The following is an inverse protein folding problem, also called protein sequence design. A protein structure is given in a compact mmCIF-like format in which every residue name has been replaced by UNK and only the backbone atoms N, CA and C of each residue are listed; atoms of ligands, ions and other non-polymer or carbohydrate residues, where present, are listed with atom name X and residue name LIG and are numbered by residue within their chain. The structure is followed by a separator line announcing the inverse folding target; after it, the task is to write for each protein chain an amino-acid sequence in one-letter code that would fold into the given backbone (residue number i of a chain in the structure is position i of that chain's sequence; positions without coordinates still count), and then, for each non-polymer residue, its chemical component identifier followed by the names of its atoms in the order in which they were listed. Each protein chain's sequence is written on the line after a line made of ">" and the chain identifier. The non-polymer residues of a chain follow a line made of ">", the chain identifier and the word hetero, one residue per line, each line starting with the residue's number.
data_IF_586018453583
#
_entry.id   IF_586018453583
#
_cell.length_a   1.000
_cell.length_b   1.000
_cell.length_c   1.000
_cell.angle_alpha   90.00
_cell.angle_beta   90.00
_cell.angle_gamma   90.00
#
_symmetry.space_group_name_H-M   'P 1'
#
loop_
_entity.id
_entity.type
_entity.pdbx_description
1 polymer ?
#
# COMPACT_ATOMS: atom_id res chain seq x y z
N UNK A 1 -7.22 4.75 45.08
CA UNK A 1 -6.67 5.55 44.55
C UNK A 1 -5.73 4.69 43.60
N UNK A 2 -4.86 4.08 43.90
CA UNK A 2 -3.74 3.34 42.92
C UNK A 2 -4.31 2.11 41.84
N UNK A 3 -5.34 1.81 42.05
CA UNK A 3 -6.20 0.79 40.89
C UNK A 3 -6.56 1.90 39.75
N UNK A 4 -6.82 3.17 40.12
CA UNK A 4 -7.06 3.65 38.54
C UNK A 4 -5.87 4.27 37.80
N UNK A 5 -5.16 4.69 38.29
CA UNK A 5 -3.37 4.63 37.89
C UNK A 5 -2.98 3.65 37.39
N UNK A 6 -2.99 2.09 37.61
CA UNK A 6 -2.53 1.47 37.28
C UNK A 6 -3.66 0.80 35.93
N UNK A 7 -4.51 0.88 35.87
CA UNK A 7 -5.69 0.83 34.77
C UNK A 7 -5.28 2.16 33.31
N UNK A 8 -4.83 3.16 33.98
CA UNK A 8 -4.81 4.23 32.87
C UNK A 8 -2.70 3.48 32.66
N UNK A 9 -2.01 3.53 32.82
CA UNK A 9 -0.81 2.85 32.79
C UNK A 9 -0.74 1.89 31.50
N UNK A 10 -1.71 1.11 32.08
CA UNK A 10 -1.76 0.11 31.51
C UNK A 10 -2.95 -0.05 30.02
N UNK A 11 -3.57 0.84 29.75
CA UNK A 11 -4.42 1.28 28.45
C UNK A 11 -2.78 2.41 28.12
N UNK A 12 -2.23 2.91 28.20
CA UNK A 12 -1.37 3.83 28.03
C UNK A 12 0.04 2.76 27.32
N UNK A 13 0.29 1.58 27.60
CA UNK A 13 1.01 1.01 27.38
C UNK A 13 0.69 0.07 26.24
N UNK A 14 -0.29 -0.26 26.54
CA UNK A 14 -1.18 -0.96 25.39
C UNK A 14 -1.01 -0.37 23.75
N UNK A 15 -1.48 1.09 24.33
CA UNK A 15 -2.07 2.34 22.67
C UNK A 15 -0.75 1.92 22.50
N UNK A 16 0.61 2.61 22.82
CA UNK A 16 2.47 2.60 22.63
C UNK A 16 2.62 1.04 21.76
N UNK A 17 2.14 -0.18 22.06
CA UNK A 17 2.42 -1.39 21.60
C UNK A 17 1.14 -1.39 20.09
N UNK A 18 0.42 -1.31 20.20
CA UNK A 18 -0.60 -1.31 18.90
C UNK A 18 0.23 -0.35 17.85
N UNK A 19 0.63 0.93 18.21
CA UNK A 19 1.29 1.74 17.63
C UNK A 19 1.97 1.28 16.82
N UNK A 20 3.22 0.75 17.48
CA UNK A 20 4.23 0.03 17.33
C UNK A 20 4.29 -0.89 16.14
N UNK A 21 3.59 -1.51 16.44
CA UNK A 21 3.39 -2.87 15.49
C UNK A 21 2.70 -2.10 14.18
N UNK A 22 1.70 -1.49 14.34
CA UNK A 22 1.20 -0.79 13.15
C UNK A 22 2.03 -0.10 11.96
N UNK A 23 2.87 0.73 13.07
CA UNK A 23 4.26 1.20 12.37
C UNK A 23 5.40 0.09 11.28
N UNK A 24 5.64 -0.83 12.50
CA UNK A 24 6.51 -1.66 11.92
C UNK A 24 5.84 -2.75 10.73
N UNK A 25 4.30 -3.03 10.56
CA UNK A 25 3.60 -3.30 9.72
C UNK A 25 3.49 -2.84 8.54
N UNK A 26 3.08 -1.62 8.82
CA UNK A 26 3.11 -0.90 7.71
C UNK A 26 4.29 -0.50 6.63
N UNK A 27 5.96 -0.05 7.42
CA UNK A 27 6.75 -0.15 7.11
C UNK A 27 7.33 -1.07 6.48
N UNK A 28 7.07 -2.49 6.58
CA UNK A 28 6.78 -3.64 5.95
C UNK A 28 6.23 -3.88 4.79
N UNK A 29 4.87 -3.36 4.68
CA UNK A 29 4.32 -3.40 3.32
C UNK A 29 4.79 -2.48 2.34
N UNK A 30 4.98 -1.42 2.92
CA UNK A 30 5.90 -0.11 1.84
C UNK A 30 6.92 -0.72 1.73
N UNK A 31 7.84 -1.20 2.13
CA UNK A 31 8.87 -2.05 1.84
C UNK A 31 8.72 -3.37 0.45
N UNK A 32 7.62 -3.66 0.16
CA UNK A 32 7.58 -4.79 -0.47
C UNK A 32 8.14 -4.52 -2.02
N UNK A 33 7.77 -3.73 -2.40
CA UNK A 33 8.56 -3.59 -3.71
C UNK A 33 10.06 -3.07 -4.39
N UNK A 34 10.68 -3.23 -2.77
CA UNK A 34 11.99 -3.09 -2.84
C UNK A 34 12.80 -4.34 -2.54
N UNK A 35 11.83 -5.25 -2.32
CA UNK A 35 12.73 -6.88 -1.67
C UNK A 35 12.64 -7.50 -3.12
N UNK A 36 14.27 -7.96 -3.13
CA UNK A 36 14.76 -8.89 -4.46
C UNK A 36 15.74 -9.78 -3.85
N UNK A 37 15.90 -10.78 -4.30
CA UNK A 37 16.77 -11.83 -4.24
C UNK A 37 17.36 -12.35 -5.77
N UNK A 38 18.58 -11.45 -5.82
CA UNK A 38 19.15 -12.02 -7.42
C UNK A 38 19.70 -13.44 -7.44
N UNK A 39 19.37 -14.35 -5.74
CA UNK A 39 20.34 -16.00 -6.17
C UNK A 39 18.68 -16.50 -6.51
N UNK A 40 17.51 -16.21 -6.43
CA UNK A 40 16.45 -16.67 -6.98
C UNK A 40 15.81 -16.81 -8.48
N UNK A 41 14.97 -17.53 -8.88
CA UNK A 41 14.67 -17.26 -10.33
C UNK A 41 13.29 -16.39 -10.03
N UNK A 42 13.51 -15.65 -11.05
CA UNK A 42 12.40 -14.46 -10.64
C UNK A 42 12.65 -13.81 -9.55
N UNK A 43 13.53 -13.44 -9.16
CA UNK A 43 13.93 -13.48 -7.39
C UNK A 43 13.45 -12.03 -7.01
N UNK A 44 13.08 -11.00 -8.30
CA UNK A 44 12.32 -9.56 -7.63
C UNK A 44 10.66 -10.17 -7.13
N UNK A 45 10.17 -10.54 -8.13
CA UNK A 45 8.56 -11.14 -8.02
C UNK A 45 8.19 -12.44 -6.86
N UNK A 46 9.32 -13.38 -6.51
CA UNK A 46 9.38 -13.80 -5.84
C UNK A 46 9.47 -13.30 -4.10
N UNK A 47 10.87 -12.96 -4.26
CA UNK A 47 11.41 -11.80 -3.40
C UNK A 47 9.80 -11.19 -2.80
N UNK A 48 9.38 -10.50 -3.73
CA UNK A 48 7.94 -9.43 -3.01
C UNK A 48 6.95 -10.44 -2.47
N UNK A 49 6.45 -11.57 -3.06
CA UNK A 49 5.57 -12.65 -3.15
C UNK A 49 5.83 -13.00 -1.31
N UNK A 50 7.09 -13.49 -1.64
CA UNK A 50 7.06 -13.97 0.10
C UNK A 50 7.46 -12.75 1.14
N UNK A 51 8.40 -11.73 0.98
CA UNK A 51 8.27 -10.85 1.67
C UNK A 51 6.38 -10.05 2.33
N UNK A 52 5.32 -10.32 1.19
CA UNK A 52 4.26 -9.85 1.75
C UNK A 52 3.84 -10.97 1.97
N UNK A 53 3.82 -12.21 1.62
CA UNK A 53 3.02 -13.14 2.99
C UNK A 53 3.47 -13.43 4.50
N UNK A 54 4.88 -12.84 4.40
CA UNK A 54 5.41 -12.88 5.72
C UNK A 54 4.89 -11.74 6.57
N UNK A 55 4.94 -10.45 5.89
CA UNK A 55 4.52 -9.47 6.48
C UNK A 55 2.83 -9.80 6.90
N UNK A 56 2.13 -10.52 6.43
CA UNK A 56 0.59 -10.31 6.81
C UNK A 56 0.61 -11.09 7.57
N UNK A 57 1.49 -12.32 7.26
CA UNK A 57 1.58 -13.50 8.75
C UNK A 57 1.98 -13.00 9.90
N UNK A 58 3.15 -12.05 10.05
CA UNK A 58 3.02 -11.32 11.35
C UNK A 58 2.07 -10.27 11.48
N UNK A 59 1.33 -9.54 10.66
CA UNK A 59 0.10 -8.45 11.16
C UNK A 59 -0.76 -9.22 11.48
N UNK A 60 -1.32 -10.17 11.32
CA UNK A 60 -2.45 -11.26 11.18
C UNK A 60 -1.91 -11.65 13.22
N UNK A 61 -1.03 -12.21 13.33
CA UNK A 61 -0.51 -12.55 14.56
C UNK A 61 -0.75 -11.26 15.75
N UNK A 62 0.18 -10.39 15.45
CA UNK A 62 0.02 -8.76 15.73
C UNK A 62 -1.06 -8.45 16.53
N UNK A 63 -2.24 -8.86 15.54
CA UNK A 63 -3.44 -8.65 15.61
C UNK A 63 -4.38 -9.48 17.36
N UNK A 64 -4.02 -10.40 17.13
CA UNK A 64 -4.72 -11.39 17.63
C UNK A 64 -4.51 -11.02 18.95
N UNK A 65 -2.92 -11.00 18.92
CA UNK A 65 -1.84 -10.47 20.69
C UNK A 65 -2.27 -9.49 21.13
N UNK A 66 -2.50 -8.21 20.63
CA UNK A 66 -3.25 -7.05 20.77
C UNK A 66 -4.76 -7.20 21.20
N UNK A 67 -5.19 -7.48 20.53
CA UNK A 67 -6.78 -7.56 20.16
C UNK A 67 -7.27 -8.09 21.24
N UNK A 68 -6.92 -9.20 21.75
CA UNK A 68 -8.01 -10.48 22.87
C UNK A 68 -8.11 -9.85 24.07
N UNK A 69 -7.13 -8.79 24.80
CA UNK A 69 -7.36 -8.38 25.99
C UNK A 69 -8.21 -6.68 26.58
N UNK A 70 -9.16 -6.34 25.27
CA UNK A 70 -9.40 -5.29 25.56
C UNK A 70 -10.56 -5.02 24.62
N UNK A 71 -11.57 -3.69 25.07
CA UNK A 71 -12.74 -3.49 24.41
C UNK A 71 -12.17 -2.81 23.06
N UNK A 72 -13.08 -3.47 22.08
CA UNK A 72 -13.02 -3.40 20.99
C UNK A 72 -13.76 -2.29 20.32
N UNK A 73 -12.94 -1.44 19.83
CA UNK A 73 -13.80 -0.17 18.80
C UNK A 73 -14.82 -0.89 18.22
N UNK A 74 -15.61 -0.74 17.87
CA UNK A 74 -16.79 -0.50 16.58
C UNK A 74 -16.05 -0.39 15.44
N UNK A 75 -15.82 -0.92 13.94
CA UNK A 75 -15.86 -0.23 13.08
C UNK A 75 -16.81 -0.59 12.03
N UNK A 76 -17.59 0.78 11.55
CA UNK A 76 -18.56 0.43 11.21
C UNK A 76 -18.14 0.04 9.44
N UNK A 77 -19.14 -0.91 9.48
CA UNK A 77 -19.83 -1.47 8.21
C UNK A 77 -19.91 -0.01 6.70
N UNK A 78 -18.39 -0.03 6.12
CA UNK A 78 -19.03 0.74 4.72
C UNK A 78 -18.89 0.43 3.52
N UNK A 79 -19.69 0.94 2.62
CA UNK A 79 -19.71 0.45 1.29
C UNK A 79 -18.55 0.11 0.68
N UNK A 80 -17.40 0.70 0.81
CA UNK A 80 -16.25 -0.06 0.37
C UNK A 80 -16.11 -1.37 0.38
N UNK A 81 -16.23 -1.45 2.05
CA UNK A 81 -16.24 -3.25 2.36
C UNK A 81 -17.30 -3.88 1.89
N UNK A 82 -18.17 -3.31 1.71
CA UNK A 82 -19.18 -4.22 0.46
C UNK A 82 -18.78 -5.34 -0.49
N UNK A 83 -18.48 -3.52 -1.46
CA UNK A 83 -18.13 -3.62 -2.90
C UNK A 83 -16.61 -5.05 -2.87
N UNK A 84 -15.86 -4.66 -1.32
CA UNK A 84 -14.51 -5.81 -2.05
C UNK A 84 -14.98 -6.99 -1.41
N UNK A 85 -16.00 -7.26 -0.81
CA UNK A 85 -16.43 -8.69 -0.25
C UNK A 85 -17.65 -9.30 -1.13
N UNK A 86 -18.01 -8.16 -2.52
CA UNK A 86 -18.95 -8.89 -3.42
C UNK A 86 -17.72 -9.39 -5.07
N UNK A 87 -16.56 -8.20 -4.87
CA UNK A 87 -15.77 -8.44 -5.65
C UNK A 87 -15.22 -9.92 -5.44
N UNK A 88 -15.10 -10.08 -3.90
CA UNK A 88 -13.92 -11.31 -3.58
C UNK A 88 -15.06 -12.60 -3.72
N UNK A 89 -16.44 -12.61 -3.92
CA UNK A 89 -17.22 -13.44 -3.67
C UNK A 89 -17.62 -13.78 -5.26
N UNK A 90 -17.45 -12.82 -6.09
CA UNK A 90 -17.56 -13.14 -7.43
C UNK A 90 -16.56 -14.21 -8.16
N UNK A 91 -15.02 -13.77 -7.71
CA UNK A 91 -13.75 -13.92 -7.79
C UNK A 91 -13.93 -15.48 -7.50
N UNK A 92 -14.31 -15.63 -6.10
CA UNK A 92 -14.31 -17.35 -5.84
C UNK A 92 -15.24 -18.17 -6.63
N UNK A 93 -16.53 -17.46 -6.96
CA UNK A 93 -17.65 -18.16 -7.97
C UNK A 93 -17.36 -18.44 -9.13
N UNK A 94 -16.60 -17.75 -9.57
CA UNK A 94 -15.85 -17.88 -11.08
C UNK A 94 -14.46 -18.68 -11.26
N UNK A 95 -14.00 -18.73 -10.00
CA UNK A 95 -12.77 -19.57 -10.29
C UNK A 95 -12.99 -20.82 -11.04
N UNK A 96 -12.21 -21.12 -11.54
CA UNK A 96 -12.09 -22.24 -12.52
C UNK A 96 -11.11 -23.43 -11.94
N UNK A 97 -10.99 -24.00 -11.10
CA UNK A 97 -10.20 -25.10 -10.64
C UNK A 97 -9.39 -25.94 -12.03
N UNK A 98 -10.24 -25.73 -12.85
CA UNK A 98 -9.72 -26.90 -14.11
C UNK A 98 -8.34 -26.28 -14.83
N UNK A 99 -9.05 -24.99 -15.07
CA UNK A 99 -7.79 -24.19 -15.89
C UNK A 99 -6.43 -24.09 -14.92
N UNK A 100 -6.95 -23.46 -13.80
CA UNK A 100 -6.11 -22.92 -12.72
C UNK A 100 -6.24 -23.39 -11.58
N UNK A 101 -5.13 -24.86 -11.74
CA UNK A 101 -5.57 -25.85 -10.53
C UNK A 101 -4.18 -25.13 -9.02
N UNK A 102 -3.43 -23.79 -9.21
CA UNK A 102 -2.65 -23.21 -8.32
C UNK A 102 -3.55 -22.12 -7.36
N UNK A 103 -3.60 -22.75 -6.50
CA UNK A 103 -4.31 -21.73 -5.40
C UNK A 103 -3.34 -20.50 -4.82
N UNK A 104 -2.33 -20.44 -5.38
CA UNK A 104 -2.11 -18.94 -4.62
C UNK A 104 -2.95 -17.82 -5.40
N UNK A 105 -2.58 -17.81 -6.40
CA UNK A 105 -3.94 -16.63 -7.07
C UNK A 105 -5.05 -15.75 -5.60
N UNK A 106 -5.55 -17.15 -5.45
CA UNK A 106 -6.73 -16.86 -4.40
C UNK A 106 -6.54 -16.84 -3.09
N UNK A 107 -5.35 -16.84 -2.48
CA UNK A 107 -4.77 -17.02 -1.45
C UNK A 107 -4.39 -15.42 -1.22
N UNK A 108 -3.86 -15.29 -2.58
CA UNK A 108 -2.85 -14.05 -2.13
C UNK A 108 -4.58 -13.24 -2.49
N UNK A 109 -5.54 -13.31 -3.38
CA UNK A 109 -6.21 -12.36 -3.32
C UNK A 109 -6.67 -12.10 -2.05
N UNK A 110 -7.31 -13.44 -1.34
CA UNK A 110 -7.72 -13.49 0.35
C UNK A 110 -6.97 -12.44 1.24
N UNK A 111 -5.45 -12.92 1.04
CA UNK A 111 -4.99 -11.78 1.93
C UNK A 111 -4.84 -10.71 1.60
N UNK A 112 -5.30 -9.98 0.78
CA UNK A 112 -5.87 -8.45 0.15
C UNK A 112 -7.19 -8.57 0.68
N UNK A 113 -8.00 -9.03 0.97
CA UNK A 113 -9.46 -9.23 1.54
C UNK A 113 -8.75 -8.77 3.17
N UNK A 114 -8.26 -9.62 3.91
CA UNK A 114 -7.76 -9.42 5.07
C UNK A 114 -7.00 -8.26 5.37
N UNK A 115 -6.23 -8.12 4.58
CA UNK A 115 -4.93 -6.84 4.55
C UNK A 115 -5.85 -5.26 4.63
N UNK A 116 -7.23 -5.19 3.99
CA UNK A 116 -7.91 -4.13 4.08
C UNK A 116 -8.38 -3.95 5.61
N UNK A 117 -9.45 -5.02 5.96
CA UNK A 117 -9.45 -4.99 6.99
C UNK A 117 -8.98 -4.68 8.43
N UNK A 118 -7.41 -5.03 8.27
CA UNK A 118 -6.21 -4.62 8.93
C UNK A 118 -6.39 -3.81 9.10
N UNK A 119 -5.80 -3.40 7.74
CA UNK A 119 -5.60 -1.37 7.78
C UNK A 119 -6.28 -0.99 8.36
N UNK A 120 -7.67 -0.75 8.36
CA UNK A 120 -8.82 -0.47 8.73
C UNK A 120 -8.59 -0.60 10.50
N UNK A 121 -8.62 -1.53 10.58
CA UNK A 121 -8.55 -1.78 12.34
C UNK A 121 -7.28 -1.06 12.87
N UNK A 122 -5.92 -0.99 12.38
CA UNK A 122 -4.86 -0.28 12.44
C UNK A 122 -5.20 0.97 12.28
N UNK A 123 -5.56 1.80 11.72
CA UNK A 123 -5.56 2.83 11.35
C UNK A 123 -6.87 3.88 11.99
N UNK A 124 -7.81 3.01 12.78
CA UNK A 124 -8.48 3.50 13.66
C UNK A 124 -8.21 3.36 14.95
N UNK A 125 -7.21 2.58 15.67
CA UNK A 125 -6.55 2.40 16.81
C UNK A 125 -5.63 3.49 16.60
N UNK A 126 -4.51 3.80 15.64
CA UNK A 126 -4.05 4.57 15.23
C UNK A 126 -4.01 5.55 14.46
N UNK A 127 -4.48 6.48 14.67
CA UNK A 127 -4.96 8.00 14.01
C UNK A 127 -3.89 8.95 13.37
N UNK A 128 -3.06 8.92 13.83
CA UNK A 128 -1.64 9.30 13.80
C UNK A 128 -0.91 9.00 12.64
N UNK A 129 -1.07 7.76 12.73
CA UNK A 129 -0.16 6.92 11.54
C UNK A 129 -0.62 7.03 10.34
N UNK A 130 -1.85 7.24 9.61
CA UNK A 130 -2.38 7.63 8.46
C UNK A 130 -1.52 8.67 7.55
N UNK A 131 -0.94 9.85 8.72
CA UNK A 131 -0.23 10.91 7.90
C UNK A 131 1.29 10.28 7.80
N UNK A 132 2.03 9.75 8.30
CA UNK A 132 2.89 8.66 8.27
C UNK A 132 3.01 8.06 7.55
N UNK A 133 1.93 6.65 6.93
CA UNK A 133 1.99 6.14 5.86
C UNK A 133 1.82 7.00 4.34
N UNK A 134 0.77 7.70 4.74
CA UNK A 134 0.75 8.59 3.72
C UNK A 134 2.11 9.18 3.06
N UNK A 135 2.41 9.63 4.16
CA UNK A 135 3.98 10.59 3.43
C UNK A 135 5.45 9.47 3.29
N UNK A 136 5.46 7.90 3.85
CA UNK A 136 6.20 7.49 3.39
C UNK A 136 6.09 6.79 2.10
N UNK A 137 4.19 6.27 1.43
CA UNK A 137 4.11 5.83 0.38
C UNK A 137 4.19 6.84 -0.65
N UNK A 138 4.52 8.60 -0.43
CA UNK A 138 4.67 9.46 -1.57
C UNK A 138 6.32 9.51 -1.71
N UNK A 139 6.66 9.34 -0.70
CA UNK A 139 8.48 9.07 -0.73
C UNK A 139 8.85 7.83 -1.56
N UNK A 140 8.23 6.32 -1.48
CA UNK A 140 8.12 5.68 -1.97
C UNK A 140 8.19 5.78 -3.41
N UNK A 141 7.11 6.60 -3.52
CA UNK A 141 6.88 6.74 -5.15
C UNK A 141 7.65 7.57 -5.19
N UNK A 142 8.05 8.21 -5.12
CA UNK A 142 9.30 9.69 -5.14
C UNK A 142 10.34 8.88 -5.52
N UNK A 143 10.48 7.71 -4.83
CA UNK A 143 12.24 7.16 -5.25
C UNK A 143 11.77 6.32 -6.42
N UNK A 144 10.73 5.77 -6.51
CA UNK A 144 10.08 5.06 -7.69
C UNK A 144 10.47 5.98 -8.88
N UNK A 145 9.67 7.10 -9.17
CA UNK A 145 10.03 7.47 -10.06
C UNK A 145 11.19 8.53 -10.76
N UNK A 146 12.11 8.36 -9.28
CA UNK A 146 13.35 8.97 -9.82
C UNK A 146 14.13 7.71 -10.46
N UNK A 147 14.02 6.52 -9.70
CA UNK A 147 14.68 5.53 -10.17
C UNK A 147 13.92 4.95 -11.68
N UNK A 148 12.69 5.10 -12.15
CA UNK A 148 12.64 5.06 -13.38
C UNK A 148 13.01 5.87 -14.52
N UNK A 149 13.33 7.28 -13.61
CA UNK A 149 13.74 8.48 -14.82
C UNK A 149 15.15 8.42 -15.46
N UNK A 150 16.05 6.99 -14.41
CA UNK A 150 16.99 6.92 -14.13
C UNK A 150 17.67 6.09 -15.44
N UNK A 151 16.49 4.78 -15.42
CA UNK A 151 16.20 3.75 -16.18
C UNK A 151 15.84 4.48 -17.87
N UNK A 152 15.08 5.60 -17.63
CA UNK A 152 14.70 5.94 -19.09
C UNK A 152 15.99 7.08 -20.08
N UNK A 153 16.52 7.20 -19.17
CA UNK A 153 17.73 8.09 -19.22
C UNK A 153 19.41 7.36 -19.32
N UNK A 154 19.28 5.74 -19.35
CA UNK A 154 20.31 5.07 -19.22
C UNK A 154 20.98 5.05 -18.30
N UNK A 155 21.00 5.50 -17.02
CA UNK A 155 21.64 5.71 -15.97
C UNK A 155 21.20 4.65 -15.10
N UNK A 156 20.44 3.89 -15.10
CA UNK A 156 19.79 2.69 -14.44
C UNK A 156 19.71 1.85 -15.09
N UNK A 157 19.65 0.35 -15.14
CA UNK A 157 19.41 -1.13 -15.48
C UNK A 157 17.97 -1.16 -15.30
N UNK A 158 17.02 -1.88 -16.22
CA UNK A 158 15.91 -2.16 -16.28
C UNK A 158 15.94 -3.63 -15.62
N UNK A 159 15.15 -3.99 -15.25
CA UNK A 159 15.08 -5.29 -14.60
C UNK A 159 14.50 -6.19 -15.46
N UNK A 160 13.96 -5.83 -16.90
CA UNK A 160 13.01 -6.60 -17.72
C UNK A 160 14.54 -6.41 -19.43
N UNK A 161 14.25 -7.75 -19.92
CA UNK A 161 14.94 -7.39 -20.87
C UNK A 161 14.46 -6.46 -22.09
N UNK A 162 13.06 -6.55 -22.26
CA UNK A 162 12.07 -5.77 -23.47
C UNK A 162 11.91 -4.24 -23.26
N UNK A 163 11.48 -3.88 -21.70
CA UNK A 163 11.02 -2.70 -21.17
C UNK A 163 12.36 -1.79 -20.40
N UNK A 164 12.58 -0.68 -20.95
CA UNK A 164 13.00 0.28 -20.21
C UNK A 164 12.83 0.72 -18.82
N UNK A 165 11.64 0.63 -18.65
CA UNK A 165 11.37 1.37 -17.51
C UNK A 165 10.49 0.73 -16.61
N UNK A 166 10.80 -0.24 -15.19
CA UNK A 166 10.16 -0.68 -14.71
C UNK A 166 10.58 -0.46 -12.89
N UNK A 167 10.80 0.19 -12.87
CA UNK A 167 11.25 0.48 -11.75
C UNK A 167 12.31 0.04 -10.53
N UNK A 168 11.91 -0.37 -9.27
CA UNK A 168 11.87 -1.69 -8.82
C UNK A 168 11.53 -3.11 -9.31
N UNK A 169 10.38 -2.91 -9.70
CA UNK A 169 9.32 -4.00 -10.64
C UNK A 169 9.86 -4.93 -11.42
N UNK A 170 9.42 -6.23 -11.69
CA UNK A 170 9.85 -6.76 -12.45
C UNK A 170 9.22 -6.06 -14.32
N UNK A 171 8.20 -5.99 -14.00
CA UNK A 171 7.55 -5.00 -15.03
C UNK A 171 6.88 -3.74 -15.48
N UNK A 172 6.46 -3.03 -16.42
CA UNK A 172 6.38 -1.68 -16.41
C UNK A 172 4.91 -1.79 -15.83
N UNK A 173 4.01 -2.68 -15.86
CA UNK A 173 2.28 -3.02 -15.37
C UNK A 173 2.22 -2.33 -13.82
N UNK A 174 2.78 -3.42 -13.22
CA UNK A 174 2.92 -3.49 -11.89
C UNK A 174 3.70 -1.99 -11.28
N UNK A 175 4.61 -1.43 -12.25
CA UNK A 175 4.84 -0.49 -11.68
C UNK A 175 4.04 0.60 -11.89
N UNK A 176 3.81 1.26 -12.96
CA UNK A 176 2.68 2.45 -13.98
C UNK A 176 1.87 2.41 -12.63
N UNK A 177 1.11 1.08 -12.31
CA UNK A 177 0.05 0.80 -11.04
C UNK A 177 0.41 1.02 -9.78
N UNK A 178 1.34 1.06 -9.28
CA UNK A 178 2.08 1.53 -7.97
C UNK A 178 1.86 3.07 -8.26
N UNK A 179 2.61 3.68 -9.11
CA UNK A 179 2.26 5.15 -9.74
C UNK A 179 1.14 5.54 -9.64
N UNK A 180 0.44 4.86 -10.06
CA UNK A 180 -1.01 5.36 -10.53
C UNK A 180 -2.15 5.47 -8.87
N UNK A 181 -1.31 4.51 -7.91
CA UNK A 181 -1.96 4.58 -6.32
C UNK A 181 -1.16 5.73 -5.91
N UNK A 182 0.18 6.24 -6.33
CA UNK A 182 0.79 7.23 -5.17
C UNK A 182 0.58 8.79 -5.50
N UNK A 183 0.08 8.55 -6.91
CA UNK A 183 -0.17 10.11 -7.30
C UNK A 183 -1.55 10.59 -6.91
N UNK A 184 -2.52 10.28 -7.17
CA UNK A 184 -4.09 10.89 -6.06
C UNK A 184 -3.08 11.19 -4.40
N UNK A 185 -2.73 10.15 -4.19
CA UNK A 185 -2.49 10.90 -2.66
C UNK A 185 -1.28 12.15 -2.56
N UNK A 186 -0.14 12.24 -3.57
CA UNK A 186 0.49 13.03 -3.54
C UNK A 186 -0.81 14.63 -4.13
N UNK A 187 -1.43 14.61 -5.24
CA UNK A 187 -2.46 15.97 -5.36
C UNK A 187 -2.99 16.17 -4.12
N UNK A 188 -3.38 14.84 -3.56
CA UNK A 188 -4.68 15.18 -2.11
C UNK A 188 -3.35 15.88 -1.06
N UNK A 189 -2.47 15.59 -1.02
CA UNK A 189 -1.64 16.16 0.00
C UNK A 189 -1.13 17.60 -0.38
N UNK A 190 -0.79 17.59 -1.76
CA UNK A 190 -0.65 19.39 -2.25
C UNK A 190 -1.71 19.98 -2.22
N UNK A 191 -2.75 19.89 -2.50
CA UNK A 191 -3.99 20.52 -2.16
C UNK A 191 -4.81 20.80 -0.88
N UNK A 192 -4.41 20.03 0.53
CA UNK A 192 -4.79 19.87 1.63
C UNK A 192 -4.24 20.36 2.59
N UNK A 193 -2.83 20.20 2.22
CA UNK A 193 -1.63 20.98 3.22
C UNK A 193 -1.28 22.09 2.97
N UNK A 194 -0.36 22.93 3.58
CA UNK A 194 0.23 23.90 3.23
C UNK A 194 1.81 24.06 3.79
N UNK A 195 2.53 24.99 3.16
CA UNK A 195 4.17 24.83 3.44
C UNK A 195 4.70 23.64 3.16
N UNK A 196 5.86 22.88 3.77
CA UNK A 196 6.59 21.85 3.43
C UNK A 196 5.58 21.03 2.50
N UNK A 197 4.57 20.21 3.10
CA UNK A 197 4.19 19.22 2.91
C UNK A 197 3.36 19.19 1.02
N UNK A 198 2.52 21.07 1.30
CA UNK A 198 2.20 20.92 0.07
C UNK A 198 3.19 20.92 -1.34
N UNK A 199 4.56 21.51 -0.97
CA UNK A 199 5.49 21.29 -1.86
C UNK A 199 6.15 20.11 -2.11
N UNK A 200 5.97 18.97 -1.22
CA UNK A 200 6.82 17.89 -1.63
C UNK A 200 5.47 16.97 -2.09
N UNK A 201 4.21 17.15 -1.92
CA UNK A 201 3.13 16.76 -2.51
C UNK A 201 3.29 17.36 -4.70
N UNK A 202 3.18 18.38 -4.56
CA UNK A 202 3.53 18.37 -5.62
C UNK A 202 5.02 18.30 -6.46
N UNK A 203 6.12 18.15 -6.08
CA UNK A 203 7.68 17.60 -6.41
C UNK A 203 6.89 15.70 -6.73
N UNK A 204 6.66 15.21 -5.91
CA UNK A 204 6.21 13.94 -5.92
C UNK A 204 5.60 13.62 -7.08
N UNK A 205 4.01 14.46 -6.97
CA UNK A 205 3.35 14.32 -8.52
C UNK A 205 3.87 14.42 -9.84
N UNK A 206 4.70 15.52 -10.30
CA UNK A 206 5.23 16.42 -10.67
C UNK A 206 6.53 15.06 -11.61
N UNK A 207 7.49 14.45 -10.47
CA UNK A 207 7.98 13.38 -10.70
C UNK A 207 7.25 12.39 -10.91
N UNK A 208 6.30 12.00 -10.47
CA UNK A 208 5.37 10.33 -11.09
C UNK A 208 4.45 10.78 -12.63
N UNK A 209 4.32 11.75 -12.47
CA UNK A 209 3.80 12.62 -14.22
C UNK A 209 4.89 12.57 -15.19
N UNK A 210 6.20 12.51 -14.89
CA UNK A 210 6.93 12.83 -16.08
C UNK A 210 7.07 11.10 -16.38
N UNK A 211 7.05 10.34 -15.41
CA UNK A 211 7.42 8.83 -15.50
C UNK A 211 6.49 7.88 -16.26
N UNK A 212 5.50 8.32 -15.85
CA UNK A 212 3.94 7.59 -15.92
C UNK A 212 3.91 7.38 -17.26
N UNK A 213 4.03 8.38 -18.06
CA UNK A 213 3.46 8.25 -19.60
C UNK A 213 4.20 7.09 -20.37
N UNK A 214 5.51 7.44 -20.04
CA UNK A 214 6.30 6.45 -20.64
C UNK A 214 6.31 5.22 -20.37
N UNK A 215 5.95 4.51 -19.10
CA UNK A 215 5.26 3.13 -18.75
C UNK A 215 4.71 2.18 -19.61
N UNK A 216 4.00 3.50 -20.57
CA UNK A 216 2.59 2.44 -21.53
C UNK A 216 1.77 1.87 -21.08
N UNK A 217 1.39 1.98 -19.98
CA UNK A 217 0.08 1.42 -19.14
C UNK A 217 -1.30 1.92 -19.34
N UNK A 218 -2.35 2.07 -20.44
CA UNK A 218 -3.46 2.72 -20.47
C UNK A 218 -4.19 2.51 -19.05
N UNK A 219 -4.21 1.36 -18.79
CA UNK A 219 -4.97 1.04 -17.27
C UNK A 219 -4.50 1.84 -15.94
N UNK A 220 -3.24 1.68 -16.29
CA UNK A 220 -2.84 2.90 -14.52
C UNK A 220 -2.61 4.26 -15.56
N UNK A 221 -3.22 4.86 -16.53
CA UNK A 221 -3.56 6.16 -16.65
C UNK A 221 -4.67 6.61 -16.58
N UNK A 222 -6.14 5.44 -17.25
CA UNK A 222 -7.13 5.95 -16.73
C UNK A 222 -7.43 5.97 -15.17
N UNK A 223 -6.76 4.85 -14.18
CA UNK A 223 -6.78 5.04 -12.78
C UNK A 223 -6.57 6.54 -12.57
N UNK A 224 -5.48 6.72 -12.42
CA UNK A 224 -4.91 8.14 -12.12
C UNK A 224 -5.67 8.59 -12.67
N UNK A 225 -6.36 9.10 -13.93
CA UNK A 225 -7.04 10.20 -14.09
C UNK A 225 -8.27 10.32 -13.23
N UNK A 226 -8.79 9.10 -13.21
CA UNK A 226 -10.42 9.18 -12.46
C UNK A 226 -9.73 9.52 -10.91
N UNK A 227 -8.68 8.83 -10.55
CA UNK A 227 -8.77 9.43 -8.87
C UNK A 227 -8.08 10.37 -8.62
N UNK A 228 -7.40 11.33 -9.46
CA UNK A 228 -6.95 12.47 -9.59
C UNK A 228 -8.02 13.23 -9.84
N UNK A 229 -9.25 12.81 -10.89
CA UNK A 229 -10.11 13.76 -10.87
C UNK A 229 -11.36 13.53 -9.70
N UNK A 230 -11.41 12.55 -9.20
CA UNK A 230 -12.10 12.14 -7.73
C UNK A 230 -11.76 13.16 -6.56
N UNK A 231 -10.17 13.14 -6.46
CA UNK A 231 -9.36 14.07 -5.30
C UNK A 231 -9.65 15.71 -5.76
N UNK A 232 -9.63 15.84 -6.30
CA UNK A 232 -9.98 17.03 -7.30
C UNK A 232 -11.22 18.08 -7.10
N UNK A 233 -12.24 17.15 -7.54
CA UNK A 233 -13.69 17.81 -7.41
C UNK A 233 -13.62 17.37 -5.58
N UNK A 234 -13.74 16.85 -4.76
CA UNK A 234 -13.86 16.56 -3.34
C UNK A 234 -12.31 17.69 -3.03
N UNK A 235 -11.68 17.89 -2.93
CA UNK A 235 -10.92 19.03 -2.24
C UNK A 235 -11.35 20.64 -2.89
N UNK A 236 -12.17 20.83 -3.74
CA UNK A 236 -12.28 21.98 -4.20
C UNK A 236 -14.19 22.35 -3.83
N UNK A 237 -15.26 21.44 -3.37
CA UNK A 237 -16.36 21.22 -2.74
C UNK A 237 -16.25 21.99 -1.35
#
# INVERSE_FOLDING_TARGET
>A
MEIKYTGMELKLHRHGIRTALASVFGAMLIATPFVGDSALANGIVTGEVFWFHLSMALMAIGTVVTAWPGGRKSIPFALPDGLLLLFAGITLATYDWQLDPEPEKLLFGGQLVVLWFLLRYFLTEAPCLKFFFLFVLMLTGLVEAVWGMQQLHGYAYSNHSLFRLTGSFFNPGPYCGYLAVVLPVCLWTALRFQKGMHYFGWVCAGAILIVLPAGMSRSAWMAAVVACGWVYWTERI
#
